data_IF_750630927269
#
_entry.id   IF_750630927269
#
_cell.length_a   1.000
_cell.length_b   1.000
_cell.length_c   1.000
_cell.angle_alpha   90.00
_cell.angle_beta   90.00
_cell.angle_gamma   90.00
#
_symmetry.space_group_name_H-M   'P 1'
#
loop_
_entity.id
_entity.type
_entity.pdbx_description
1 polymer ?
#
# COMPACT_ATOMS: atom_id res chain seq x y z
N UNK A 1 12.96 -29.88 -4.99
CA UNK A 1 13.50 -29.12 -6.41
C UNK A 1 13.45 -27.48 -5.53
N UNK A 2 14.36 -27.34 -7.20
CA UNK A 2 14.35 -25.96 -6.57
C UNK A 2 13.86 -24.77 -7.97
N UNK A 3 13.79 -23.46 -7.56
CA UNK A 3 13.39 -22.75 -8.25
C UNK A 3 14.55 -21.63 -7.73
N UNK A 4 15.51 -20.86 -8.11
CA UNK A 4 16.40 -20.10 -8.14
C UNK A 4 16.01 -18.17 -8.04
N UNK A 5 16.66 -17.46 -7.64
CA UNK A 5 16.90 -16.29 -7.87
C UNK A 5 15.68 -15.31 -8.49
N UNK A 6 15.43 -14.20 -7.83
CA UNK A 6 15.72 -13.13 -7.55
C UNK A 6 14.11 -12.27 -7.03
N UNK A 7 14.46 -11.27 -6.05
CA UNK A 7 13.52 -10.52 -5.02
C UNK A 7 14.49 -9.39 -4.22
N UNK A 8 14.48 -8.62 -4.58
CA UNK A 8 15.05 -7.66 -3.52
C UNK A 8 14.33 -7.06 -2.02
N UNK A 9 14.85 -7.47 -0.86
CA UNK A 9 14.35 -7.64 0.62
C UNK A 9 15.20 -6.54 1.43
N UNK A 10 14.87 -5.54 2.08
CA UNK A 10 14.91 -4.80 2.73
C UNK A 10 13.23 -4.04 3.81
N UNK A 11 13.79 -3.91 4.79
CA UNK A 11 14.50 -4.12 5.78
C UNK A 11 13.98 -4.53 7.38
N UNK A 12 14.68 -5.60 7.93
CA UNK A 12 14.69 -5.23 9.50
C UNK A 12 16.12 -6.50 10.07
N UNK A 13 17.14 -5.59 10.67
CA UNK A 13 17.75 -6.77 11.30
C UNK A 13 16.73 -7.81 12.20
N UNK A 14 16.81 -9.04 12.16
CA UNK A 14 15.54 -9.40 13.42
C UNK A 14 16.89 -9.66 14.93
N UNK A 15 16.03 -9.12 15.56
CA UNK A 15 16.98 -9.58 17.03
C UNK A 15 16.24 -10.74 17.68
N UNK A 16 17.04 -11.80 17.90
CA UNK A 16 16.98 -12.51 18.80
C UNK A 16 17.13 -13.91 18.93
N UNK A 17 17.83 -14.50 17.85
CA UNK A 17 18.62 -15.85 17.93
C UNK A 17 17.47 -16.76 17.75
N UNK A 18 15.76 -16.54 17.52
CA UNK A 18 15.40 -17.77 17.39
C UNK A 18 14.52 -17.55 16.06
N UNK A 19 14.86 -18.17 14.73
CA UNK A 19 14.51 -17.98 13.43
C UNK A 19 13.48 -18.65 12.92
N UNK A 20 12.35 -18.83 13.45
CA UNK A 20 11.23 -19.42 13.48
C UNK A 20 10.08 -18.68 13.54
N UNK A 21 10.02 -17.35 13.50
CA UNK A 21 8.84 -16.31 13.71
C UNK A 21 9.16 -14.71 13.50
N UNK A 22 9.85 -15.00 12.34
CA UNK A 22 10.01 -13.43 11.77
C UNK A 22 9.50 -13.25 10.89
N UNK A 23 8.45 -12.71 10.28
CA UNK A 23 7.38 -12.39 9.52
C UNK A 23 7.91 -10.57 9.14
N UNK A 24 8.58 -10.93 8.33
CA UNK A 24 8.85 -9.09 7.71
C UNK A 24 7.95 -8.83 6.21
N UNK A 25 6.94 -8.03 6.24
CA UNK A 25 6.30 -7.53 5.35
C UNK A 25 6.46 -6.00 5.15
N UNK A 26 7.96 -5.30 5.11
CA UNK A 26 8.35 -4.41 4.20
C UNK A 26 8.14 -2.72 4.98
N UNK A 27 9.28 -2.83 5.24
CA UNK A 27 10.36 -1.26 6.10
C UNK A 27 10.78 -0.63 5.24
N UNK A 28 11.33 -0.31 4.17
CA UNK A 28 11.58 0.57 3.10
C UNK A 28 12.98 0.38 2.22
N UNK A 29 13.51 1.33 1.59
CA UNK A 29 14.36 1.14 0.70
C UNK A 29 16.03 0.87 1.25
N UNK A 30 16.45 -0.44 0.67
CA UNK A 30 17.92 -0.40 1.32
C UNK A 30 19.22 0.52 -0.57
N UNK A 31 20.10 0.77 0.42
CA UNK A 31 20.57 1.77 -0.60
C UNK A 31 21.94 0.86 -1.03
N UNK A 32 22.50 1.35 -1.87
CA UNK A 32 24.11 0.22 -2.18
C UNK A 32 25.22 0.22 -0.90
N UNK A 33 24.75 0.78 -0.16
CA UNK A 33 25.78 0.68 1.58
C UNK A 33 25.09 0.11 2.35
N UNK A 34 23.96 -0.83 2.19
CA UNK A 34 22.84 -1.75 3.23
C UNK A 34 22.47 -0.49 4.16
N UNK A 35 22.13 0.65 4.19
CA UNK A 35 21.36 1.86 4.71
C UNK A 35 19.90 1.96 4.44
N UNK A 36 19.43 1.42 5.71
CA UNK A 36 17.97 1.82 5.37
C UNK A 36 17.20 2.80 5.78
N UNK A 37 15.91 2.96 4.42
CA UNK A 37 15.03 4.21 5.19
C UNK A 37 13.65 3.94 4.73
N UNK A 38 12.99 4.42 5.83
CA UNK A 38 11.76 4.13 6.01
C UNK A 38 10.65 4.39 4.01
N UNK A 39 10.15 3.91 3.74
CA UNK A 39 9.36 4.35 2.64
C UNK A 39 8.65 5.93 2.92
N UNK A 40 8.97 7.00 1.88
CA UNK A 40 7.81 8.20 2.21
C UNK A 40 6.47 8.15 1.47
N UNK A 41 5.56 8.70 2.25
CA UNK A 41 4.32 8.79 1.64
C UNK A 41 4.14 8.40 -0.24
N UNK A 42 4.97 9.14 -0.64
CA UNK A 42 5.57 9.33 -2.06
C UNK A 42 5.84 7.91 -2.43
N UNK A 43 6.54 7.41 -1.75
CA UNK A 43 7.13 5.87 -2.36
C UNK A 43 5.38 4.53 -2.20
N UNK A 44 5.11 4.88 -1.29
CA UNK A 44 3.86 4.37 -1.09
C UNK A 44 3.14 4.41 -2.58
N UNK A 45 2.84 5.54 -2.24
CA UNK A 45 1.64 5.57 -3.53
C UNK A 45 2.02 5.93 -4.74
N UNK A 46 3.85 5.52 -5.24
CA UNK A 46 3.85 4.99 -6.28
C UNK A 46 3.58 3.09 -6.07
N UNK A 47 4.17 2.73 -5.57
CA UNK A 47 3.83 1.46 -5.47
C UNK A 47 2.50 0.72 -5.60
N UNK A 48 1.38 1.52 -5.05
CA UNK A 48 0.24 1.50 -4.96
C UNK A 48 -0.11 1.70 -6.73
N UNK A 49 0.40 2.95 -7.53
CA UNK A 49 0.38 3.21 -8.50
C UNK A 49 0.76 2.34 -9.77
N UNK A 50 1.91 1.75 -9.13
CA UNK A 50 2.35 0.36 -9.99
C UNK A 50 2.23 -0.68 -10.58
N UNK A 51 0.83 -1.09 -8.97
CA UNK A 51 0.16 -2.31 -8.81
C UNK A 51 -1.20 -2.08 -9.51
N UNK A 52 -1.86 -0.99 -9.79
CA UNK A 52 -3.33 -0.82 -9.75
C UNK A 52 -3.45 0.06 -11.22
N UNK A 53 -2.48 -0.03 -11.90
CA UNK A 53 -2.64 0.78 -12.98
C UNK A 53 -2.68 -0.02 -14.48
N UNK A 54 -2.51 -1.04 -14.79
CA UNK A 54 -2.67 -2.02 -15.35
C UNK A 54 -3.61 -2.05 -16.38
N UNK A 55 -4.83 -1.60 -16.78
CA UNK A 55 -5.96 -1.59 -17.15
C UNK A 55 -6.33 0.04 -17.74
N UNK A 56 -5.44 1.22 -17.28
CA UNK A 56 -5.64 2.43 -17.88
C UNK A 56 -6.35 3.30 -16.59
N UNK A 57 -5.83 3.94 -15.43
CA UNK A 57 -6.52 4.65 -14.41
C UNK A 57 -6.94 5.90 -14.83
N UNK A 58 -8.09 6.02 -14.88
CA UNK A 58 -8.91 7.12 -14.86
C UNK A 58 -8.55 8.27 -14.04
N UNK A 59 -7.46 9.24 -14.67
CA UNK A 59 -7.23 10.24 -13.72
C UNK A 59 -5.61 9.70 -12.64
N UNK A 60 -5.31 9.06 -13.31
CA UNK A 60 -3.45 8.90 -12.93
C UNK A 60 -2.80 9.75 -13.35
N UNK A 61 -2.93 10.00 -14.22
CA UNK A 61 -1.49 10.62 -14.67
C UNK A 61 -1.02 11.66 -13.47
N UNK A 62 -1.28 12.05 -12.58
CA UNK A 62 -0.42 12.77 -11.49
C UNK A 62 -0.15 11.81 -10.95
N UNK A 63 -0.63 10.54 -10.53
CA UNK A 63 0.40 9.37 -9.55
C UNK A 63 1.75 9.00 -10.06
N UNK A 64 2.16 9.25 -11.44
CA UNK A 64 3.16 9.39 -12.08
C UNK A 64 4.23 10.51 -11.95
N UNK A 65 3.29 11.60 -11.50
CA UNK A 65 4.10 13.23 -11.67
C UNK A 65 4.93 13.24 -10.45
N UNK A 66 6.49 12.85 -10.89
CA UNK A 66 7.33 12.92 -9.61
C UNK A 66 7.27 14.53 -9.14
N UNK A 67 6.73 15.65 -9.78
CA UNK A 67 6.93 16.68 -9.27
C UNK A 67 5.22 17.20 -8.86
N UNK A 68 4.41 16.71 -8.53
CA UNK A 68 2.91 16.94 -8.58
C UNK A 68 3.14 16.52 -6.72
N UNK A 69 3.20 17.79 -5.71
CA UNK A 69 2.70 17.48 -4.38
C UNK A 69 1.86 16.73 -4.21
N UNK A 70 1.79 15.56 -3.33
CA UNK A 70 1.31 14.30 -2.82
C UNK A 70 -0.42 14.81 -2.22
N UNK A 71 -0.44 15.64 -1.93
CA UNK A 71 -1.58 16.27 -1.46
C UNK A 71 -2.48 16.81 -1.97
N UNK A 72 -1.80 16.96 -3.54
CA UNK A 72 -2.33 17.78 -4.81
C UNK A 72 -2.82 16.49 -5.85
N UNK A 73 -2.78 15.46 -5.14
CA UNK A 73 -3.00 14.20 -6.14
C UNK A 73 -4.34 14.16 -6.54
N UNK A 74 -5.16 13.51 -7.48
CA UNK A 74 -6.31 13.12 -7.44
C UNK A 74 -6.76 12.36 -6.78
N UNK A 75 -7.92 12.38 -6.01
CA UNK A 75 -8.57 11.41 -4.44
C UNK A 75 -7.51 11.43 -3.60
N UNK A 76 -6.63 12.33 -2.90
CA UNK A 76 -5.68 12.06 -2.49
C UNK A 76 -6.14 13.35 -1.05
N UNK A 77 -6.46 13.19 0.00
CA UNK A 77 -6.34 14.30 0.97
C UNK A 77 -5.69 14.40 2.48
N UNK A 78 -5.03 14.93 2.21
CA UNK A 78 -4.04 15.15 3.92
C UNK A 78 -4.38 16.28 4.72
N UNK A 79 -3.93 15.54 6.31
CA UNK A 79 -4.02 16.36 7.55
C UNK A 79 -3.54 17.97 7.03
N UNK A 80 -3.55 19.05 7.83
CA UNK A 80 -2.52 20.53 8.01
C UNK A 80 -1.33 20.04 8.47
N UNK A 81 -0.54 19.04 8.94
CA UNK A 81 0.70 18.56 8.99
C UNK A 81 0.97 17.54 7.60
N UNK A 82 0.38 17.59 6.35
CA UNK A 82 0.63 16.91 5.16
C UNK A 82 0.90 15.38 5.22
N UNK A 83 0.00 15.17 6.10
CA UNK A 83 0.01 13.39 6.38
C UNK A 83 -1.58 13.22 5.33
N UNK A 84 -1.17 12.06 4.60
CA UNK A 84 -2.49 11.34 4.00
C UNK A 84 -3.43 10.58 4.97
N UNK A 85 -4.61 10.88 5.11
CA UNK A 85 -5.72 10.86 6.10
C UNK A 85 -6.80 10.10 5.01
N UNK A 86 -6.80 10.05 3.73
CA UNK A 86 -7.41 9.62 3.18
C UNK A 86 -7.21 9.36 1.38
N UNK A 87 -7.74 8.43 0.83
CA UNK A 87 -7.55 7.95 -0.36
C UNK A 87 -8.69 7.50 -1.13
N UNK A 88 -9.27 8.32 -2.12
CA UNK A 88 -10.95 8.12 -2.33
C UNK A 88 -10.46 8.26 -4.16
N UNK A 89 -10.70 6.64 -4.74
CA UNK A 89 -10.27 6.11 -5.79
C UNK A 89 -11.61 5.46 -6.34
N UNK A 90 -12.89 5.79 -6.07
CA UNK A 90 -14.17 5.02 -6.70
C UNK A 90 -14.36 4.87 -7.95
N UNK A 91 -14.44 4.08 -8.67
CA UNK A 91 -14.79 3.82 -10.12
C UNK A 91 -13.85 4.78 -10.71
N UNK A 92 -12.57 4.22 -10.59
CA UNK A 92 -11.26 4.47 -11.68
C UNK A 92 -10.72 3.63 -12.50
N UNK A 93 -11.10 2.34 -12.61
CA UNK A 93 -10.85 1.80 -13.48
C UNK A 93 -9.76 0.84 -12.87
N UNK A 94 -9.57 1.29 -11.25
CA UNK A 94 -7.69 0.38 -10.98
C UNK A 94 -7.92 -1.13 -11.40
N UNK A 95 -7.13 -1.75 -11.97
CA UNK A 95 -7.24 -3.15 -12.26
C UNK A 95 -5.81 -3.80 -11.24
N UNK A 96 -5.57 -4.87 -11.05
CA UNK A 96 -4.19 -5.59 -10.34
C UNK A 96 -4.49 -6.00 -8.64
N UNK A 97 -4.14 -5.65 -8.16
CA UNK A 97 -3.50 -5.84 -6.81
C UNK A 97 -3.10 -4.76 -5.71
N UNK A 98 -3.92 -4.87 -4.66
CA UNK A 98 -3.87 -3.96 -3.66
C UNK A 98 -2.15 -4.22 -3.31
N UNK A 99 -1.34 -3.55 -3.06
CA UNK A 99 0.44 -3.92 -2.41
C UNK A 99 -0.08 -3.48 -0.97
N UNK A 100 0.72 -4.95 -0.13
CA UNK A 100 1.20 -4.54 1.26
C UNK A 100 1.60 -3.06 1.89
N UNK A 101 2.16 -2.38 0.94
CA UNK A 101 2.87 -0.94 1.27
C UNK A 101 2.15 0.11 1.78
N UNK A 102 0.40 -0.02 1.21
CA UNK A 102 -0.61 0.85 1.51
C UNK A 102 -1.04 0.66 3.06
N UNK A 103 -0.34 -0.64 3.76
CA UNK A 103 -0.47 -0.35 5.13
C UNK A 103 0.17 0.52 6.08
N UNK A 104 1.31 0.65 5.78
CA UNK A 104 2.49 1.55 6.52
C UNK A 104 1.70 3.15 6.13
N UNK A 105 0.83 3.53 5.69
CA UNK A 105 0.01 4.97 5.51
C UNK A 105 -0.55 4.71 7.05
N UNK A 106 0.40 5.03 8.04
CA UNK A 106 -0.44 5.42 9.83
C UNK A 106 -1.64 6.36 9.72
N UNK A 107 -1.41 7.39 9.36
CA UNK A 107 -2.15 8.48 9.31
C UNK A 107 -3.67 8.12 8.67
N UNK A 108 -3.92 7.04 7.96
CA UNK A 108 -4.64 6.57 6.86
C UNK A 108 -6.05 6.28 7.58
N UNK A 109 -6.98 7.20 7.25
CA UNK A 109 -8.32 6.61 8.10
C UNK A 109 -9.37 6.10 7.45
N UNK A 110 -9.27 7.15 6.24
CA UNK A 110 -10.03 6.10 4.93
C UNK A 110 -9.55 5.41 3.39
N UNK A 111 -10.03 4.88 3.34
CA UNK A 111 -9.44 4.45 2.02
C UNK A 111 -11.06 3.47 1.43
N UNK A 112 -11.07 4.09 -0.11
CA UNK A 112 -12.40 4.00 -0.84
C UNK A 112 -11.73 3.41 -2.52
N UNK A 113 -11.61 2.22 -2.29
CA UNK A 113 -11.41 1.71 -3.73
C UNK A 113 -12.39 0.88 -4.38
N UNK A 114 -13.78 1.22 -4.06
CA UNK A 114 -15.16 0.65 -4.55
C UNK A 114 -15.60 1.30 -5.75
N UNK A 115 -16.14 -0.26 -6.28
CA UNK A 115 -16.36 -0.07 -7.95
C UNK A 115 -15.11 0.05 -8.98
N UNK A 116 -13.95 -1.03 -8.43
CA UNK A 116 -13.34 -1.39 -9.48
C UNK A 116 -12.97 -2.45 -10.41
N UNK A 117 -11.71 -2.38 -10.64
CA UNK A 117 -10.95 -4.05 -11.07
C UNK A 117 -10.04 -4.80 -10.31
N UNK A 118 -10.01 -4.42 -9.31
CA UNK A 118 -8.76 -4.76 -8.08
C UNK A 118 -8.94 -6.42 -8.14
N UNK A 119 -7.96 -7.14 -8.22
CA UNK A 119 -8.13 -9.19 -7.93
C UNK A 119 -7.17 -9.31 -6.60
N UNK A 120 -6.73 -10.68 -6.50
CA UNK A 120 -5.92 -10.76 -5.35
C UNK A 120 -6.38 -10.82 -3.70
N UNK A 121 -6.10 -10.95 -2.96
CA UNK A 121 -6.14 -10.56 -1.65
C UNK A 121 -6.06 -9.19 -1.24
N UNK A 122 -7.00 -9.01 0.27
CA UNK A 122 -6.54 -7.77 0.88
C UNK A 122 -5.31 -8.30 1.57
N UNK A 123 -4.31 -7.28 2.03
CA UNK A 123 -3.14 -7.71 2.33
C UNK A 123 -3.44 -7.99 3.64
N UNK A 124 -2.50 -8.95 4.42
CA UNK A 124 -2.94 -9.50 5.52
C UNK A 124 -2.44 -8.59 6.90
N UNK A 125 -1.26 -8.51 6.44
CA UNK A 125 -0.26 -6.60 7.07
C UNK A 125 -0.30 -5.76 7.76
N UNK A 126 -1.94 -5.46 7.44
CA UNK A 126 -2.30 -4.07 7.63
C UNK A 126 -1.99 -3.53 9.06
N UNK A 127 -0.79 -2.37 8.99
CA UNK A 127 -0.77 -1.92 10.22
C UNK A 127 -1.35 -0.39 9.96
N UNK A 128 -2.79 -0.69 9.54
CA UNK A 128 -3.98 0.73 9.56
C UNK A 128 -4.36 1.09 10.70
N UNK A 129 -3.31 1.56 11.73
CA UNK A 129 -3.45 2.22 13.16
C UNK A 129 -4.69 3.04 13.26
N UNK A 130 -4.92 3.80 12.29
CA UNK A 130 -5.65 4.93 12.00
C UNK A 130 -7.06 4.61 11.95
N UNK A 131 -7.17 3.72 10.84
CA UNK A 131 -8.05 3.74 9.84
C UNK A 131 -9.81 3.08 10.60
N UNK A 132 -10.46 4.04 9.48
CA UNK A 132 -11.84 3.76 10.27
C UNK A 132 -12.54 3.84 8.92
N UNK A 133 -12.50 3.49 7.71
CA UNK A 133 -13.35 3.02 6.75
C UNK A 133 -12.30 2.96 5.67
N UNK A 134 -13.00 1.28 5.66
CA UNK A 134 -12.37 0.46 4.32
C UNK A 134 -13.46 0.36 3.40
N UNK A 135 -13.52 0.83 2.00
CA UNK A 135 -15.10 0.55 1.55
C UNK A 135 -13.85 -0.08 0.22
N UNK A 136 -13.89 -1.24 0.05
CA UNK A 136 -12.99 -2.15 -0.94
C UNK A 136 -14.25 -3.15 -2.43
N UNK A 137 -15.72 -2.39 -1.58
CA UNK A 137 -17.13 -3.28 -2.41
C UNK A 137 -16.96 -3.29 -4.09
N UNK A 138 -17.58 -3.87 -4.79
CA UNK A 138 -17.56 -3.66 -6.33
C UNK A 138 -15.96 -4.01 -7.11
N UNK A 139 -15.30 -5.24 -6.19
CA UNK A 139 -13.90 -5.34 -7.08
C UNK A 139 -14.11 -7.17 -6.58
N UNK A 140 -12.95 -7.08 -7.27
CA UNK A 140 -12.61 -9.08 -7.78
C UNK A 140 -11.79 -9.47 -6.44
N UNK A 141 -11.68 -8.79 -5.43
CA UNK A 141 -10.72 -9.45 -4.37
C UNK A 141 -11.41 -10.46 -3.70
N UNK A 142 -10.37 -11.28 -3.14
CA UNK A 142 -10.81 -12.34 -2.74
C UNK A 142 -9.92 -12.65 -1.37
N UNK A 143 -10.04 -13.46 -0.67
CA UNK A 143 -10.07 -14.11 0.71
C UNK A 143 -10.44 -13.94 2.01
N UNK A 144 -10.22 -13.91 3.31
CA UNK A 144 -10.57 -13.06 4.36
C UNK A 144 -10.57 -11.85 4.74
N UNK A 145 -11.39 -11.20 4.67
CA UNK A 145 -10.81 -10.35 6.20
C UNK A 145 -10.17 -10.07 7.29
N UNK A 146 -8.92 -9.73 7.48
CA UNK A 146 -8.22 -9.54 8.21
C UNK A 146 -8.51 -9.63 9.61
N UNK A 147 -8.29 -10.38 10.89
CA UNK A 147 -8.92 -9.73 11.87
C UNK A 147 -8.59 -8.41 12.52
N UNK A 148 -8.36 -7.74 12.06
CA UNK A 148 -8.08 -6.07 12.61
C UNK A 148 -9.19 -5.27 11.96
N UNK A 149 -9.72 -5.78 10.76
CA UNK A 149 -10.78 -4.97 9.78
C UNK A 149 -12.22 -5.49 10.78
N UNK A 150 -12.14 -6.84 11.25
CA UNK A 150 -13.19 -7.22 12.10
C UNK A 150 -13.80 -6.41 13.85
N UNK A 151 -12.49 -5.36 13.91
CA UNK A 151 -12.41 -4.91 15.48
C UNK A 151 -12.57 -3.34 15.11
N UNK A 152 -12.85 -2.72 13.78
CA UNK A 152 -13.04 -1.38 13.53
C UNK A 152 -14.40 -1.16 13.38
#
# INVERSE_FOLDING_TARGET
GSVGKEGVYPCSVCPGGDAAKLENPYLGKSNVNLQCSAYSQRDILRIFYESTSQRGWSGGSDWDDSTKDVCQMTGITCDDHENIIKIGLKNRNLSGTIPDAIGFLSFLETLDLSDNNLEGFIPSDLRWTSLTRLDISGNKLRGVLPPLLCMM
#
